data_IF_222848041813
#
_entry.id   IF_222848041813
#
_cell.length_a   1.000
_cell.length_b   1.000
_cell.length_c   1.000
_cell.angle_alpha   90.00
_cell.angle_beta   90.00
_cell.angle_gamma   90.00
#
_symmetry.space_group_name_H-M   'P 1'
#
loop_
_entity.id
_entity.type
_entity.pdbx_description
1 polymer ?
#
# COMPACT_ATOMS: atom_id res chain seq x y z
N UNK A 1 19.32 -10.78 -19.91
CA UNK A 1 19.00 -9.83 -20.20
C UNK A 1 18.13 -8.89 -19.24
N UNK A 2 18.52 -7.79 -19.59
CA UNK A 2 18.11 -6.71 -17.88
C UNK A 2 16.47 -6.55 -18.31
N UNK A 3 15.64 -6.30 -17.50
CA UNK A 3 14.20 -5.96 -17.53
C UNK A 3 14.39 -4.63 -17.19
N UNK A 4 14.06 -3.53 -17.49
CA UNK A 4 13.55 -1.77 -17.65
C UNK A 4 12.50 -2.08 -15.87
N UNK A 5 12.44 -1.48 -15.15
CA UNK A 5 11.59 -1.64 -13.93
C UNK A 5 10.84 -0.52 -14.38
N UNK A 6 10.80 0.37 -14.92
CA UNK A 6 9.87 1.89 -15.66
C UNK A 6 8.76 1.32 -16.60
N UNK A 7 9.09 0.50 -17.26
CA UNK A 7 8.45 -0.16 -18.49
C UNK A 7 7.54 -1.26 -18.08
N UNK A 8 6.21 -1.27 -17.89
CA UNK A 8 5.02 -2.09 -16.88
C UNK A 8 4.89 -3.05 -17.94
N UNK A 9 4.87 -3.01 -19.31
CA UNK A 9 4.57 -3.94 -20.03
C UNK A 9 5.34 -5.14 -19.95
N UNK A 10 6.88 -4.69 -19.59
CA UNK A 10 7.75 -6.06 -19.41
C UNK A 10 6.88 -6.69 -18.46
N UNK A 11 6.77 -6.37 -17.51
CA UNK A 11 6.11 -7.64 -16.36
C UNK A 11 4.76 -8.22 -16.97
N UNK A 12 5.03 -9.62 -16.47
CA UNK A 12 3.94 -10.65 -16.75
C UNK A 12 2.39 -9.88 -15.35
N UNK A 13 1.36 -9.78 -16.46
CA UNK A 13 0.12 -9.68 -15.03
C UNK A 13 0.31 -10.87 -13.93
N UNK A 14 0.50 -10.77 -12.51
CA UNK A 14 0.83 -11.96 -11.60
C UNK A 14 -0.69 -12.17 -11.56
N UNK A 15 -1.12 -12.03 -11.71
CA UNK A 15 -2.74 -12.86 -11.57
C UNK A 15 -3.23 -14.11 -11.88
N UNK A 16 -2.71 -15.15 -10.50
CA UNK A 16 -3.21 -16.43 -10.87
C UNK A 16 -4.54 -16.61 -11.57
N UNK A 17 -4.63 -17.39 -12.73
CA UNK A 17 -5.97 -17.92 -13.50
C UNK A 17 -6.51 -18.49 -12.08
N UNK A 18 -5.99 -19.45 -11.56
CA UNK A 18 -6.32 -20.11 -10.34
C UNK A 18 -5.58 -19.38 -8.77
N UNK A 19 -6.37 -20.12 -7.61
CA UNK A 19 -6.20 -19.50 -6.26
C UNK A 19 -4.90 -20.52 -5.82
N UNK A 20 -4.07 -19.75 -5.39
CA UNK A 20 -2.35 -20.08 -5.38
C UNK A 20 -2.84 -21.02 -4.15
N UNK A 21 -2.72 -22.53 -4.40
CA UNK A 21 -2.66 -24.02 -3.44
C UNK A 21 -1.65 -23.50 -2.30
N UNK A 22 -0.97 -22.42 -2.05
CA UNK A 22 -0.15 -22.16 -0.99
C UNK A 22 -0.74 -20.78 -0.07
N UNK A 23 -1.85 -20.45 -0.64
CA UNK A 23 -2.37 -19.14 0.13
C UNK A 23 -3.38 -19.32 0.80
N UNK A 24 -3.94 -20.07 1.62
CA UNK A 24 -5.49 -20.16 2.42
C UNK A 24 -6.50 -19.18 1.98
N UNK A 25 -7.81 -19.68 1.24
CA UNK A 25 -8.36 -18.96 0.74
C UNK A 25 -8.88 -17.43 1.89
N UNK A 26 -8.54 -17.60 3.35
CA UNK A 26 -8.91 -16.62 3.84
C UNK A 26 -8.08 -15.14 4.12
N UNK A 27 -6.47 -15.86 3.56
CA UNK A 27 -5.77 -14.62 3.40
C UNK A 27 -6.04 -13.84 2.19
N UNK A 28 -6.11 -15.58 1.10
CA UNK A 28 -6.48 -13.98 -0.30
C UNK A 28 -7.81 -13.44 -0.14
N UNK A 29 -8.48 -14.10 0.80
CA UNK A 29 -9.83 -13.17 1.16
C UNK A 29 -10.00 -12.03 1.39
N UNK A 30 -8.32 -11.71 2.05
CA UNK A 30 -7.76 -10.39 2.60
C UNK A 30 -7.08 -9.43 2.16
N UNK A 31 -5.90 -10.03 0.97
CA UNK A 31 -5.84 -9.44 -0.07
C UNK A 31 -6.01 -8.50 -1.25
N UNK A 32 -7.49 -9.28 -1.24
CA UNK A 32 -8.03 -9.04 -2.41
C UNK A 32 -9.29 -7.93 -2.06
N UNK A 33 -9.38 -7.31 -0.59
CA UNK A 33 -9.76 -6.52 0.33
C UNK A 33 -9.28 -5.18 -0.59
N UNK A 34 -10.56 -4.04 -0.45
CA UNK A 34 -10.12 -2.96 -0.81
C UNK A 34 -9.32 -2.35 0.76
N UNK A 35 -8.40 -1.48 0.38
CA UNK A 35 -7.84 -0.87 1.65
C UNK A 35 -8.47 0.13 2.02
N UNK A 36 -9.32 0.39 3.12
CA UNK A 36 -9.97 1.63 3.65
C UNK A 36 -9.18 2.56 4.60
N UNK A 37 -8.61 3.44 4.23
CA UNK A 37 -8.14 4.81 4.68
C UNK A 37 -8.73 5.52 6.01
N UNK A 38 -9.81 5.23 5.66
CA UNK A 38 -10.95 5.83 6.66
C UNK A 38 -10.87 4.99 8.13
N UNK A 39 -10.28 4.01 8.33
CA UNK A 39 -10.97 3.04 9.11
C UNK A 39 -9.40 2.77 10.23
N UNK A 40 -8.30 3.16 9.54
CA UNK A 40 -7.23 3.55 10.08
C UNK A 40 -7.06 4.70 10.89
N UNK A 41 -7.01 4.20 12.48
CA UNK A 41 -7.04 5.45 13.47
C UNK A 41 -5.49 6.10 13.30
N UNK A 42 -5.67 7.79 12.89
CA UNK A 42 -4.36 8.01 12.79
C UNK A 42 -3.77 8.07 14.06
N UNK A 43 -2.49 7.92 13.34
CA UNK A 43 -1.01 7.95 14.40
C UNK A 43 -0.65 8.87 15.42
N UNK A 44 -1.41 9.36 16.35
CA UNK A 44 -2.08 10.24 16.99
C UNK A 44 -0.71 10.15 18.26
N UNK A 45 -0.38 9.25 18.70
CA UNK A 45 0.95 9.26 20.37
C UNK A 45 2.35 8.71 19.19
N UNK A 46 2.60 9.28 18.41
CA UNK A 46 3.97 9.39 17.93
C UNK A 46 4.93 10.84 19.02
N UNK A 47 5.85 10.41 19.50
CA UNK A 47 7.16 11.07 20.73
C UNK A 47 7.89 12.34 19.73
N UNK A 48 7.22 13.59 19.29
CA UNK A 48 7.68 14.48 18.69
C UNK A 48 9.39 14.99 19.21
N UNK A 49 9.64 14.19 20.26
CA UNK A 49 11.04 14.54 20.32
C UNK A 49 12.33 13.13 20.16
N UNK A 50 10.98 12.37 19.52
CA UNK A 50 12.13 11.11 18.23
C UNK A 50 12.45 11.65 16.97
N UNK A 51 12.33 12.25 16.36
CA UNK A 51 12.35 12.39 15.10
C UNK A 51 12.27 14.42 15.07
N UNK A 52 13.07 14.78 14.08
CA UNK A 52 12.83 16.44 13.42
C UNK A 52 11.18 16.48 13.27
N UNK A 53 11.32 17.71 13.23
CA UNK A 53 9.44 17.98 13.90
C UNK A 53 8.97 18.34 12.44
N UNK A 54 9.71 18.15 11.25
CA UNK A 54 8.87 18.11 9.83
C UNK A 54 8.92 16.36 9.71
N UNK A 55 9.66 15.35 10.06
CA UNK A 55 9.35 13.91 10.02
C UNK A 55 8.16 13.61 10.90
N UNK A 56 7.98 14.11 12.43
CA UNK A 56 7.21 13.89 12.92
C UNK A 56 5.35 14.53 12.41
N UNK A 57 5.36 15.59 11.69
CA UNK A 57 4.24 16.40 11.01
C UNK A 57 3.49 15.33 9.89
N UNK A 58 4.51 15.01 9.10
CA UNK A 58 4.93 14.12 7.91
C UNK A 58 3.67 12.66 8.08
N UNK A 59 4.83 11.94 9.32
CA UNK A 59 3.99 10.48 10.14
C UNK A 59 2.93 10.83 10.45
N UNK A 60 2.14 11.96 11.14
CA UNK A 60 0.57 12.73 11.27
C UNK A 60 -0.20 12.30 10.52
N UNK A 61 0.36 12.86 9.15
CA UNK A 61 -1.02 13.07 8.45
C UNK A 61 -1.40 11.51 8.04
N UNK A 62 -2.67 11.78 7.38
CA UNK A 62 -3.50 11.05 7.04
C UNK A 62 -3.31 11.23 5.47
N UNK A 63 -2.54 9.95 4.72
CA UNK A 63 -2.81 10.76 2.93
C UNK A 63 -4.26 10.06 2.64
N UNK A 64 -4.87 10.62 1.71
CA UNK A 64 -6.25 10.15 1.17
C UNK A 64 -5.87 9.75 0.28
N UNK A 65 -6.91 8.12 -0.26
CA UNK A 65 -6.33 7.64 -1.93
C UNK A 65 -7.12 8.68 -2.46
N UNK A 66 -6.99 9.52 -3.44
CA UNK A 66 -7.47 9.89 -4.92
C UNK A 66 -6.85 9.63 -5.63
N UNK A 67 -7.99 8.63 -6.24
CA UNK A 67 -7.72 8.06 -7.83
C UNK A 67 -7.54 8.96 -8.91
N UNK A 68 -7.71 10.19 -8.88
CA UNK A 68 -7.86 11.08 -9.60
C UNK A 68 -6.75 12.02 -9.44
N UNK A 69 -6.43 12.09 -8.79
CA UNK A 69 -4.17 12.83 -8.57
C UNK A 69 -3.54 12.18 -9.24
N UNK A 70 -3.66 11.17 -9.45
CA UNK A 70 -2.73 10.10 -10.44
C UNK A 70 -3.10 10.55 -12.06
N UNK A 71 -3.05 11.09 -12.65
CA UNK A 71 -3.34 12.04 -14.10
C UNK A 71 -1.83 12.17 -15.15
#
# INVERSE_FOLDING_TARGET
MTVDPTDPETFEDPQPDEPDPEAPEADTAEQQAAVRPERDEPLSGIDRDAADEADAAEQARVVTQDEDDYR
#
